data_IF_871954755992
#
_entry.id   IF_871954755992
#
_cell.length_a   1.000
_cell.length_b   1.000
_cell.length_c   1.000
_cell.angle_alpha   90.00
_cell.angle_beta   90.00
_cell.angle_gamma   90.00
#
_symmetry.space_group_name_H-M   'P 1'
#
loop_
_entity.id
_entity.type
_entity.pdbx_description
1 polymer ?
#
# COMPACT_ATOMS: atom_id res chain seq x y z
N UNK A 1 24.03 -4.72 1.47
CA UNK A 1 23.97 -3.56 2.33
C UNK A 1 22.36 -4.00 2.92
N UNK A 2 22.66 -3.78 4.45
CA UNK A 2 21.25 -3.71 4.98
C UNK A 2 20.35 -2.94 4.93
N UNK A 3 19.27 -3.09 3.78
CA UNK A 3 18.04 -2.28 3.68
C UNK A 3 17.47 -1.71 4.95
N UNK A 4 17.59 -0.20 5.23
CA UNK A 4 16.91 0.26 6.40
C UNK A 4 15.01 0.45 5.84
N UNK A 5 14.84 -0.32 7.35
CA UNK A 5 13.13 -0.60 7.02
C UNK A 5 12.48 0.72 8.12
N UNK A 6 11.18 0.85 7.47
CA UNK A 6 10.39 1.74 8.20
C UNK A 6 9.35 1.11 8.96
N UNK A 7 8.81 1.45 9.96
CA UNK A 7 7.05 0.84 9.96
C UNK A 7 6.31 2.04 9.92
N UNK A 8 5.50 1.50 9.49
CA UNK A 8 4.51 1.78 8.84
C UNK A 8 2.76 1.81 9.19
N UNK A 9 2.22 1.99 9.34
CA UNK A 9 0.55 1.75 9.58
C UNK A 9 -0.50 1.95 8.28
N UNK A 10 -0.64 1.14 6.95
CA UNK A 10 -1.17 1.66 5.83
C UNK A 10 -3.14 1.16 6.20
N UNK A 11 -4.18 1.59 5.28
CA UNK A 11 -4.78 1.38 4.59
C UNK A 11 -4.99 0.53 3.89
N UNK A 12 -5.48 -0.62 3.24
CA UNK A 12 -5.64 -0.99 2.20
C UNK A 12 -7.26 -1.36 2.15
N UNK A 13 -7.65 -0.90 0.46
CA UNK A 13 -9.18 -0.88 0.55
C UNK A 13 -9.12 -1.79 -0.95
N UNK A 14 -9.99 -2.60 -0.98
CA UNK A 14 -10.30 -3.28 -2.52
C UNK A 14 -11.70 -3.34 -2.37
N UNK A 15 -12.32 -3.31 -3.70
CA UNK A 15 -13.38 -2.44 -4.21
C UNK A 15 -13.50 -3.63 -5.10
N UNK A 16 -14.43 -4.88 -4.97
CA UNK A 16 -14.24 -5.71 -6.27
C UNK A 16 -15.68 -5.67 -6.89
N UNK A 17 -15.86 -5.10 -8.20
CA UNK A 17 -16.75 -4.80 -9.04
C UNK A 17 -18.12 -6.40 -9.07
N UNK A 18 -18.80 -5.75 -8.36
CA UNK A 18 -20.58 -6.57 -8.42
C UNK A 18 -20.16 -7.53 -7.23
N UNK A 19 -18.89 -7.60 -6.03
CA UNK A 19 -18.61 -8.13 -5.12
C UNK A 19 -18.82 -7.22 -3.71
N UNK A 20 -17.91 -7.45 -2.83
CA UNK A 20 -17.98 -7.24 -1.33
C UNK A 20 -16.83 -6.51 -1.71
N UNK A 21 -16.58 -5.33 -0.96
CA UNK A 21 -15.63 -4.01 -0.42
C UNK A 21 -14.74 -4.53 0.65
N UNK A 22 -13.42 -4.42 0.43
CA UNK A 22 -12.94 -5.04 1.99
C UNK A 22 -11.72 -3.43 2.44
N UNK A 23 -11.95 -3.48 3.59
CA UNK A 23 -10.82 -2.15 4.44
C UNK A 23 -10.27 -2.71 5.74
N UNK A 24 -8.83 -2.79 5.00
CA UNK A 24 -8.12 -3.62 6.70
C UNK A 24 -6.82 -2.00 6.80
N UNK A 25 -6.89 -2.51 8.13
CA UNK A 25 -5.33 -1.25 8.82
C UNK A 25 -4.24 -2.60 8.92
N UNK A 26 -3.14 -2.06 8.18
CA UNK A 26 -2.08 -3.38 8.57
C UNK A 26 -0.99 -2.15 8.77
N UNK A 27 -0.37 -3.29 9.92
CA UNK A 27 1.15 -2.69 10.56
C UNK A 27 2.23 -3.84 9.32
N UNK A 28 3.51 -2.67 8.80
CA UNK A 28 4.27 -3.29 7.88
C UNK A 28 5.67 -2.22 8.20
N UNK A 29 6.48 -3.47 8.35
CA UNK A 29 7.67 -2.72 7.93
C UNK A 29 8.34 -2.93 6.39
N UNK A 30 8.45 -1.67 6.16
CA UNK A 30 8.77 -1.97 4.26
C UNK A 30 10.11 -0.63 4.18
N UNK A 31 10.94 -1.04 3.52
CA UNK A 31 12.30 -0.32 2.68
C UNK A 31 11.61 0.98 2.59
N UNK A 32 12.20 1.99 3.22
CA UNK A 32 12.74 3.19 2.88
C UNK A 32 13.06 3.67 1.57
N UNK A 33 12.44 5.08 0.95
CA UNK A 33 12.75 5.09 -0.74
C UNK A 33 13.94 5.95 -0.65
N UNK A 34 14.17 5.51 -1.50
CA UNK A 34 15.52 5.67 -1.86
C UNK A 34 15.75 7.55 -2.42
N UNK A 35 16.80 8.32 -1.71
CA UNK A 35 16.72 9.85 -2.16
C UNK A 35 16.53 10.15 -3.88
N UNK A 36 15.41 10.60 -4.13
CA UNK A 36 15.36 11.13 -5.50
C UNK A 36 14.62 9.63 -6.00
N UNK A 37 13.85 8.47 -5.73
CA UNK A 37 12.90 7.82 -6.11
C UNK A 37 11.72 8.40 -6.62
N UNK A 38 10.91 7.91 -7.78
CA UNK A 38 9.71 7.82 -7.75
C UNK A 38 8.96 7.13 -6.89
N UNK A 39 8.23 8.30 -5.92
CA UNK A 39 6.99 7.99 -4.83
C UNK A 39 6.15 6.73 -5.03
N UNK A 40 5.82 7.39 -6.09
CA UNK A 40 4.22 6.72 -7.29
C UNK A 40 4.71 5.09 -7.31
N UNK A 41 6.25 5.57 -7.77
CA UNK A 41 6.98 3.55 -8.15
C UNK A 41 7.43 3.41 -7.28
N UNK A 42 7.73 3.27 -5.83
CA UNK A 42 7.96 2.78 -4.67
C UNK A 42 6.44 2.32 -3.88
N UNK A 43 5.51 3.34 -3.95
CA UNK A 43 4.59 2.58 -3.14
C UNK A 43 3.84 1.36 -4.53
N UNK A 44 3.93 1.55 -5.57
CA UNK A 44 2.98 0.55 -6.66
C UNK A 44 3.92 -0.51 -6.64
N UNK A 45 5.60 -0.52 -5.95
CA UNK A 45 6.77 -1.60 -5.74
C UNK A 45 5.99 -2.44 -4.30
N UNK A 46 5.64 -1.52 -3.45
CA UNK A 46 6.42 -2.10 -1.99
C UNK A 46 5.13 -1.85 -1.14
N UNK A 47 3.93 -0.88 -1.23
CA UNK A 47 2.57 -1.30 -0.57
C UNK A 47 1.77 -1.67 -1.42
N UNK A 48 1.67 -1.88 -2.69
CA UNK A 48 0.81 -2.21 -3.51
C UNK A 48 0.56 -3.54 -3.12
N UNK A 49 1.96 -4.73 -3.59
CA UNK A 49 1.22 -6.05 -3.21
C UNK A 49 0.88 -6.42 -1.73
N UNK A 50 0.35 -5.45 -0.67
CA UNK A 50 -0.46 -5.62 0.46
C UNK A 50 -2.03 -5.57 -0.02
N UNK A 51 -2.36 -5.05 -1.40
CA UNK A 51 -3.89 -5.38 -2.05
C UNK A 51 -4.59 -6.48 -2.09
N UNK A 52 -5.30 -6.96 -2.25
CA UNK A 52 -5.92 -8.28 -2.48
C UNK A 52 -6.67 -9.22 -1.68
N UNK A 53 -7.89 -9.94 -1.88
CA UNK A 53 -8.40 -10.76 -0.89
C UNK A 53 -7.74 -12.29 -1.24
N UNK A 54 -6.97 -12.43 -2.00
CA UNK A 54 -6.35 -14.14 -2.27
C UNK A 54 -7.00 -14.77 -3.53
N UNK A 55 -6.68 -16.02 -3.69
CA UNK A 55 -7.70 -16.60 -4.97
C UNK A 55 -8.85 -16.56 -4.85
N UNK A 56 -9.78 -16.52 -3.91
CA UNK A 56 -11.16 -16.30 -4.74
C UNK A 56 -11.56 -15.28 -4.85
N UNK A 57 -11.26 -14.05 -5.05
CA UNK A 57 -11.40 -13.15 -6.15
C UNK A 57 -10.35 -12.40 -7.25
N UNK A 58 -9.73 -13.47 -7.48
CA UNK A 58 -8.17 -13.34 -8.02
C UNK A 58 -8.82 -12.76 -9.85
N UNK A 59 -10.24 -13.26 -10.30
CA UNK A 59 -10.75 -13.11 -11.65
C UNK A 59 -12.29 -12.26 -11.63
N UNK A 60 -12.02 -11.51 -10.62
CA UNK A 60 -13.24 -9.93 -10.14
C UNK A 60 -11.97 -8.57 -10.52
N UNK A 61 -12.81 -8.64 -11.46
CA UNK A 61 -12.43 -6.59 -11.67
C UNK A 61 -12.64 -5.96 -10.32
N UNK A 62 -11.36 -5.33 -10.02
CA UNK A 62 -11.46 -4.45 -8.95
C UNK A 62 -10.68 -3.04 -8.91
N UNK A 63 -10.80 -2.21 -7.80
CA UNK A 63 -10.09 -0.94 -7.72
C UNK A 63 -9.67 -1.35 -6.11
N UNK A 64 -8.32 -1.09 -6.26
CA UNK A 64 -7.48 -1.49 -4.80
C UNK A 64 -6.64 -0.18 -4.72
N UNK A 65 -6.44 0.08 -3.72
CA UNK A 65 -5.94 1.31 -2.72
C UNK A 65 -5.11 0.91 -1.72
N UNK A 66 -3.67 1.52 -1.76
CA UNK A 66 -3.09 1.70 -0.46
C UNK A 66 -2.66 3.15 -0.14
N UNK A 67 -3.11 3.49 1.70
CA UNK A 67 -2.53 4.67 1.87
C UNK A 67 -1.71 4.76 3.01
N UNK A 68 -0.72 5.50 3.07
CA UNK A 68 0.70 5.63 4.55
C UNK A 68 -0.67 6.20 5.65
N UNK A 69 -1.34 5.77 6.84
CA UNK A 69 -2.29 6.73 7.81
C UNK A 69 -1.18 6.86 9.24
N UNK A 70 -0.60 5.85 9.01
CA UNK A 70 0.97 6.45 10.13
C UNK A 70 2.16 6.34 10.14
N UNK A 71 3.21 7.04 10.24
CA UNK A 71 4.31 6.98 9.69
C UNK A 71 5.27 7.48 11.09
N UNK A 72 6.54 6.90 11.34
CA UNK A 72 7.31 7.88 12.81
C UNK A 72 7.70 9.14 11.99
N UNK A 73 8.00 9.89 12.81
CA UNK A 73 8.06 11.22 12.75
C UNK A 73 9.34 11.34 11.62
N UNK A 74 10.06 11.43 11.74
CA UNK A 74 11.21 11.20 10.95
C UNK A 74 11.17 11.16 9.11
N UNK A 75 9.50 10.60 9.35
CA UNK A 75 8.85 10.09 7.68
C UNK A 75 7.61 10.89 7.59
N UNK A 76 7.69 11.97 7.91
CA UNK A 76 5.98 12.48 8.22
C UNK A 76 6.05 12.59 6.78
N UNK A 77 7.06 12.95 5.90
CA UNK A 77 6.36 13.53 4.42
C UNK A 77 5.78 12.46 3.66
N UNK A 78 6.18 11.30 4.09
CA UNK A 78 5.16 9.90 3.42
C UNK A 78 3.85 9.83 4.34
N UNK A 79 3.47 10.73 4.90
CA UNK A 79 2.30 10.52 6.03
C UNK A 79 1.02 10.98 4.77
N UNK A 80 0.01 10.26 4.68
CA UNK A 80 -1.36 10.46 3.59
C UNK A 80 -1.03 10.42 2.50
N UNK A 81 0.06 10.07 1.98
CA UNK A 81 0.57 9.65 0.37
C UNK A 81 -0.72 8.58 0.19
N UNK A 82 -0.75 8.61 -0.75
CA UNK A 82 -2.16 7.25 -1.18
C UNK A 82 -1.65 6.86 -2.90
N UNK A 83 -1.92 5.44 -3.23
CA UNK A 83 -2.07 5.11 -4.69
C UNK A 83 -2.92 3.78 -4.91
N UNK A 84 -3.60 4.30 -6.20
CA UNK A 84 -4.49 3.29 -6.60
C UNK A 84 -4.42 2.94 -7.68
N UNK A 85 -4.51 1.26 -8.35
CA UNK A 85 -5.08 0.84 -9.35
C UNK A 85 -6.44 0.19 -9.86
N UNK A 86 -6.90 0.01 -10.91
CA UNK A 86 -7.71 -1.03 -11.85
C UNK A 86 -7.07 -2.42 -11.59
N UNK A 87 -7.29 -3.26 -11.03
CA UNK A 87 -6.73 -4.90 -11.79
C UNK A 87 -7.75 -6.13 -11.70
#
# INVERSE_FOLDING_TARGET
MPTTTVPLTIRVDNDYAHGPSFCHLLHVDVPVPAVGEDITGWMMSVLFPYTGEGSDYADMDAIYSVQIIDAPVEFDHILGLAVSAMG
#
